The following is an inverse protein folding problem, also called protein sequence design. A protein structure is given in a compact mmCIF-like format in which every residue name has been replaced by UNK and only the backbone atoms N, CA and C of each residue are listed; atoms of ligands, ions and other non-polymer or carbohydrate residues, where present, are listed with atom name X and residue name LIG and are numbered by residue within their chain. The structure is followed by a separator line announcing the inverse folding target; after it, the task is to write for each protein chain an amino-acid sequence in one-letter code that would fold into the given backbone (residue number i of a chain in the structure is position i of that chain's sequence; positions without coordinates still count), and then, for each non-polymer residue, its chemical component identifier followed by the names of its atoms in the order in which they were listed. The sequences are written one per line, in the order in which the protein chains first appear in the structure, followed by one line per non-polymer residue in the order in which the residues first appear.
data_IF_833563887868
#
_entry.id   IF_833563887868
#
_cell.length_a   1.000
_cell.length_b   1.000
_cell.length_c   1.000
_cell.angle_alpha   90.00
_cell.angle_beta   90.00
_cell.angle_gamma   90.00
#
_symmetry.space_group_name_H-M   'P 1'
#
loop_
_entity.id
_entity.type
_entity.pdbx_description
1 polymer ?
#
# COMPACT_ATOMS: atom_id res chain seq x y z
N UNK A 1 15.28 -4.22 14.76
CA UNK A 1 14.25 -5.03 14.66
C UNK A 1 14.86 -5.39 13.11
N UNK A 2 15.03 -6.03 12.73
CA UNK A 2 15.26 -6.84 11.45
C UNK A 2 13.95 -7.18 11.34
N UNK A 3 13.18 -7.45 9.90
CA UNK A 3 12.53 -8.36 10.01
C UNK A 3 12.46 -8.78 8.79
N UNK A 4 13.72 -10.18 8.54
CA UNK A 4 13.48 -10.57 7.20
C UNK A 4 11.93 -11.07 6.69
N UNK A 5 11.53 -10.96 5.43
CA UNK A 5 10.12 -11.56 5.23
C UNK A 5 10.48 -12.42 3.84
N UNK A 6 10.67 -13.50 3.79
CA UNK A 6 11.08 -14.64 3.03
C UNK A 6 9.44 -14.77 2.63
N UNK A 7 8.86 -14.40 1.50
CA UNK A 7 7.73 -14.48 0.96
C UNK A 7 7.65 -15.44 -0.52
N UNK A 8 7.63 -16.60 -0.50
CA UNK A 8 7.53 -17.64 -1.91
C UNK A 8 6.52 -16.49 -2.73
N UNK A 9 6.89 -16.42 -3.89
CA UNK A 9 5.97 -15.92 -5.32
C UNK A 9 4.82 -16.84 -4.97
N UNK A 10 3.76 -16.85 -5.65
CA UNK A 10 2.91 -17.45 -6.42
C UNK A 10 1.93 -18.29 -6.15
N UNK A 11 1.23 -18.35 -5.14
CA UNK A 11 -0.93 -18.24 -5.26
C UNK A 11 -1.86 -17.44 -5.81
N UNK A 12 -2.36 -17.86 -6.65
CA UNK A 12 -3.17 -16.91 -7.61
C UNK A 12 -4.52 -17.66 -6.98
N UNK A 13 -5.35 -16.51 -5.99
CA UNK A 13 -6.38 -17.30 -5.46
C UNK A 13 -7.33 -17.72 -6.57
N UNK A 14 -7.38 -19.08 -7.42
CA UNK A 14 -8.34 -19.41 -7.82
C UNK A 14 -8.95 -20.47 -7.05
N UNK A 15 -10.21 -20.22 -6.09
CA UNK A 15 -10.97 -21.23 -5.73
C UNK A 15 -11.86 -22.31 -6.38
N UNK A 16 -11.07 -23.58 -6.84
CA UNK A 16 -11.84 -24.46 -7.57
C UNK A 16 -12.61 -25.12 -6.46
N UNK A 17 -13.94 -25.00 -6.83
CA UNK A 17 -14.38 -26.41 -5.64
C UNK A 17 -15.55 -27.00 -6.44
N UNK A 18 -15.47 -28.29 -6.70
CA UNK A 18 -16.18 -29.29 -8.07
C UNK A 18 -17.58 -29.02 -6.61
N UNK A 19 -18.77 -29.58 -7.48
CA UNK A 19 -20.29 -29.91 -6.94
C UNK A 19 -20.06 -31.11 -6.73
N UNK A 20 -20.30 -32.01 -5.30
CA UNK A 20 -21.06 -33.28 -5.56
C UNK A 20 -22.29 -32.99 -4.34
N UNK A 21 -23.26 -33.81 -4.23
CA UNK A 21 -24.19 -33.84 -3.51
C UNK A 21 -24.96 -32.67 -2.73
N UNK A 22 -26.36 -32.30 -2.78
CA UNK A 22 -27.50 -31.60 -2.29
C UNK A 22 -27.75 -31.74 -1.08
N UNK A 23 -27.35 -30.21 -0.53
CA UNK A 23 -28.90 -29.49 0.38
C UNK A 23 -29.07 -28.21 0.16
N UNK A 24 -30.17 -27.42 -0.25
CA UNK A 24 -29.96 -26.40 -0.81
C UNK A 24 -30.29 -25.64 0.38
N UNK A 25 -29.82 -25.52 1.64
CA UNK A 25 -30.26 -23.68 2.34
C UNK A 25 -29.25 -23.71 3.40
N UNK A 26 -28.82 -22.58 3.54
CA UNK A 26 -27.64 -21.89 4.54
C UNK A 26 -26.14 -22.15 4.06
N UNK A 27 -25.57 -21.71 2.48
CA UNK A 27 -24.28 -21.29 2.64
C UNK A 27 -24.24 -20.35 2.04
N UNK A 28 -24.74 -19.43 2.70
CA UNK A 28 -24.14 -17.82 2.41
C UNK A 28 -23.03 -16.92 3.14
N UNK A 29 -22.24 -17.63 3.77
CA UNK A 29 -21.44 -16.59 4.42
C UNK A 29 -19.95 -17.11 4.60
N UNK A 30 -19.40 -18.62 4.03
CA UNK A 30 -18.51 -19.63 4.43
C UNK A 30 -17.35 -19.92 4.16
N UNK A 31 -17.61 -19.34 2.68
CA UNK A 31 -16.15 -19.87 1.76
C UNK A 31 -16.29 -18.94 0.28
N UNK A 32 -15.31 -17.84 1.15
CA UNK A 32 -14.92 -16.17 0.16
C UNK A 32 -13.85 -15.72 1.03
N UNK A 33 -13.96 -15.43 2.27
CA UNK A 33 -13.62 -14.30 3.28
C UNK A 33 -12.09 -14.73 3.67
N UNK A 34 -11.40 -16.15 3.43
CA UNK A 34 -10.27 -16.20 4.25
C UNK A 34 -9.29 -15.62 4.01
N UNK A 35 -8.82 -15.18 2.65
CA UNK A 35 -7.28 -14.24 2.66
C UNK A 35 -7.29 -13.11 2.33
N UNK A 36 -8.47 -12.21 1.64
CA UNK A 36 -8.63 -11.13 2.26
C UNK A 36 -8.62 -10.45 3.67
N UNK A 37 -9.54 -11.41 4.78
CA UNK A 37 -9.60 -10.68 5.78
C UNK A 37 -8.17 -11.26 6.29
N UNK A 38 -7.32 -12.20 6.12
CA UNK A 38 -6.15 -12.46 7.09
C UNK A 38 -4.65 -11.36 6.43
N UNK A 39 -4.91 -10.97 4.85
CA UNK A 39 -4.03 -9.53 5.07
C UNK A 39 -4.55 -8.46 5.49
N UNK A 40 -5.41 -8.23 5.81
CA UNK A 40 -6.13 -6.83 6.16
C UNK A 40 -5.96 -6.91 8.05
N UNK A 41 -5.36 -8.00 8.53
CA UNK A 41 -5.45 -8.00 10.22
C UNK A 41 -3.98 -7.61 10.35
N UNK A 42 -3.12 -7.39 9.35
CA UNK A 42 -1.97 -6.83 10.02
C UNK A 42 -1.74 -5.08 10.10
N UNK A 43 -2.78 -4.41 9.51
CA UNK A 43 -2.35 -3.23 9.83
C UNK A 43 -3.67 -2.51 10.73
N UNK A 44 -2.80 -1.33 11.15
CA UNK A 44 -3.53 -0.41 12.50
C UNK A 44 -4.44 -0.08 11.59
N UNK A 45 -5.83 -0.39 11.91
CA UNK A 45 -7.23 0.26 11.31
C UNK A 45 -7.36 1.81 11.10
N UNK A 46 -6.64 2.84 11.73
CA UNK A 46 -6.80 4.37 11.85
C UNK A 46 -5.45 4.76 11.87
N UNK A 47 -6.01 5.94 11.78
CA UNK A 47 -4.39 7.11 11.65
C UNK A 47 -5.03 8.47 12.13
N UNK A 48 -4.06 9.09 12.65
CA UNK A 48 -4.05 11.15 13.18
C UNK A 48 -4.40 11.53 11.83
N UNK A 49 -3.69 11.01 10.48
CA UNK A 49 -3.80 12.09 9.30
C UNK A 49 -4.11 11.18 8.49
N UNK A 50 -4.70 12.17 7.26
CA UNK A 50 -5.20 11.56 5.93
C UNK A 50 -4.37 10.82 5.19
N UNK A 51 -4.25 10.11 3.93
CA UNK A 51 -3.26 9.95 3.55
C UNK A 51 -3.50 10.61 2.19
N UNK A 52 -2.12 11.55 1.89
CA UNK A 52 -2.28 12.40 0.52
C UNK A 52 -0.73 11.52 -0.40
N UNK A 53 -1.58 10.73 -1.50
CA UNK A 53 -0.54 10.07 -2.42
C UNK A 53 -0.89 11.08 -3.45
N UNK A 54 0.10 12.11 -4.15
CA UNK A 54 -0.28 12.82 -5.04
C UNK A 54 -0.69 12.56 -6.23
N UNK A 55 -2.08 12.82 -7.24
CA UNK A 55 -2.41 11.96 -8.50
C UNK A 55 -2.67 10.58 -8.67
N UNK A 56 -2.68 10.01 -7.67
CA UNK A 56 -3.48 8.82 -7.25
C UNK A 56 -4.99 8.64 -6.83
N UNK A 57 -5.38 7.75 -7.86
CA UNK A 57 -7.45 7.28 -7.48
C UNK A 57 -7.22 6.75 -6.00
N UNK A 58 -8.31 7.51 -4.79
CA UNK A 58 -7.77 7.35 -3.85
C UNK A 58 -7.74 5.92 -3.29
N UNK A 59 -6.48 5.30 -2.69
CA UNK A 59 -6.37 4.16 -2.31
C UNK A 59 -7.17 3.49 -0.98
N UNK A 60 -7.31 4.41 -0.31
CA UNK A 60 -7.43 4.17 1.54
C UNK A 60 -8.93 5.04 1.11
N UNK A 61 -9.86 4.11 2.28
CA UNK A 61 -10.98 4.63 2.94
C UNK A 61 -10.69 6.53 3.24
N UNK A 62 -10.24 6.83 4.31
CA UNK A 62 -9.87 7.97 4.70
C UNK A 62 -11.16 8.54 5.39
N UNK A 63 -11.69 8.13 5.94
CA UNK A 63 -12.89 8.35 6.37
C UNK A 63 -12.94 9.07 7.88
N UNK A 64 -13.23 10.34 8.07
CA UNK A 64 -12.62 10.58 9.19
C UNK A 64 -13.31 10.18 10.69
N UNK A 65 -13.21 9.02 11.39
CA UNK A 65 -14.37 8.68 12.44
C UNK A 65 -14.04 9.86 14.07
N UNK A 66 -14.99 11.11 13.61
CA UNK A 66 -14.81 11.42 14.89
C UNK A 66 -15.18 11.34 16.42
N UNK A 67 -15.58 10.03 16.65
CA UNK A 67 -15.59 9.31 18.41
C UNK A 67 -13.69 9.20 18.66
N UNK A 68 -13.30 8.34 17.81
CA UNK A 68 -12.19 7.93 17.88
C UNK A 68 -10.54 8.97 17.56
N UNK A 69 -11.25 9.94 16.82
CA UNK A 69 -10.12 11.22 16.18
C UNK A 69 -9.28 10.71 14.89
N UNK A 70 -9.36 9.72 14.50
CA UNK A 70 -8.71 8.98 13.34
C UNK A 70 -9.30 8.44 12.36
N UNK A 71 -8.72 8.81 10.85
CA UNK A 71 -9.29 8.22 9.85
C UNK A 71 -8.83 6.72 9.44
N UNK A 72 -9.83 6.20 8.71
CA UNK A 72 -9.64 4.91 8.15
C UNK A 72 -8.91 4.66 7.23
N UNK A 73 -8.09 3.35 7.95
CA UNK A 73 -6.79 3.19 6.52
C UNK A 73 -7.43 1.76 6.16
N UNK A 74 -8.32 1.28 6.30
CA UNK A 74 -9.18 0.09 5.12
C UNK A 74 -9.26 0.72 3.57
N UNK A 75 -8.58 -0.20 2.98
CA UNK A 75 -8.15 -0.17 1.52
C UNK A 75 -9.69 0.28 0.65
N UNK A 76 -10.47 1.62 0.48
CA UNK A 76 -11.52 2.03 -0.58
C UNK A 76 -12.23 1.29 -0.67
N UNK A 77 -12.24 -0.41 -1.35
CA UNK A 77 -12.78 -0.74 -2.06
C UNK A 77 -12.98 -2.19 -1.76
N UNK A 78 -12.56 -2.17 -0.28
CA UNK A 78 -12.49 -3.10 0.66
C UNK A 78 -13.45 -2.97 1.95
N UNK A 79 -13.49 -1.25 2.31
CA UNK A 79 -13.55 -1.16 3.82
C UNK A 79 -15.45 -1.12 4.01
N UNK A 80 -15.89 -2.25 4.73
CA UNK A 80 -17.22 -2.65 5.03
C UNK A 80 -18.01 -1.56 5.44
N UNK A 81 -17.45 -0.56 6.26
CA UNK A 81 -18.51 0.55 6.76
C UNK A 81 -18.55 2.10 6.12
N UNK A 82 -17.39 2.23 5.01
CA UNK A 82 -17.52 3.70 4.33
C UNK A 82 -17.56 3.07 2.98
N UNK A 83 -17.18 1.69 2.02
CA UNK A 83 -17.46 1.53 0.81
C UNK A 83 -19.29 1.25 0.50
N UNK A 84 -19.87 1.63 -0.49
CA UNK A 84 -20.90 1.48 -0.71
C UNK A 84 -20.71 0.27 -2.54
N UNK A 85 -21.34 -0.88 -1.81
CA UNK A 85 -21.82 -1.39 -3.12
C UNK A 85 -22.65 -0.99 -4.15
N UNK A 86 -22.14 -0.34 -5.90
CA UNK A 86 -23.08 0.40 -6.45
C UNK A 86 -24.29 -1.49 -6.75
N UNK A 87 -25.47 -0.56 -6.97
CA UNK A 87 -26.75 -1.78 -7.11
C UNK A 87 -26.59 -1.93 -8.53
N UNK A 88 -26.77 -3.09 -8.65
CA UNK A 88 -26.07 -4.19 -10.17
C UNK A 88 -27.62 -4.33 -10.56
N UNK A 89 -27.90 -3.64 -11.55
CA UNK A 89 -29.07 -3.96 -12.73
C UNK A 89 -29.42 -5.76 -13.05
N UNK A 90 -30.45 -5.32 -13.48
CA UNK A 90 -31.19 -7.27 -13.65
C UNK A 90 -30.32 -8.00 -14.85
N UNK A 91 -30.38 -6.73 -15.81
CA UNK A 91 -29.68 -6.72 -16.89
C UNK A 91 -27.88 -7.04 -17.15
N UNK A 92 -27.06 -6.55 -15.96
CA UNK A 92 -26.07 -6.92 -15.93
C UNK A 92 -25.22 -8.41 -16.27
N UNK A 93 -24.37 -8.46 -16.99
CA UNK A 93 -23.58 -9.92 -16.81
C UNK A 93 -22.30 -9.80 -16.15
N UNK A 94 -21.99 -10.91 -15.74
CA UNK A 94 -20.50 -10.73 -14.76
C UNK A 94 -19.55 -10.87 -15.34
N UNK A 95 -19.60 -10.64 -16.60
CA UNK A 95 -18.23 -10.42 -17.33
C UNK A 95 -16.35 -11.04 -16.98
N UNK A 96 -16.66 -11.68 -16.07
CA UNK A 96 -15.56 -12.26 -15.65
C UNK A 96 -14.82 -12.75 -16.95
N UNK A 97 -13.56 -12.36 -17.20
CA UNK A 97 -12.25 -13.07 -17.96
C UNK A 97 -12.14 -14.33 -18.20
N UNK A 98 -12.76 -15.58 -19.24
CA UNK A 98 -12.42 -16.85 -19.00
C UNK A 98 -10.97 -17.00 -19.58
N UNK A 99 -10.32 -17.51 -18.48
CA UNK A 99 -8.97 -17.85 -18.91
C UNK A 99 -8.88 -19.99 -19.24
N UNK A 100 -7.91 -20.22 -19.95
CA UNK A 100 -7.85 -21.33 -20.22
C UNK A 100 -6.31 -21.86 -19.33
N UNK A 101 -5.83 -22.81 -18.83
CA UNK A 101 -4.85 -22.92 -18.20
C UNK A 101 -4.08 -21.56 -17.53
N UNK A 102 -4.61 -21.01 -16.81
CA UNK A 102 -5.14 -20.15 -15.88
C UNK A 102 -4.18 -18.92 -16.33
N UNK A 103 -3.19 -18.87 -17.68
CA UNK A 103 -2.41 -17.54 -17.39
C UNK A 103 -3.13 -17.21 -19.68
N UNK A 104 -3.77 -18.06 -19.87
CA UNK A 104 -4.27 -17.46 -21.54
C UNK A 104 -5.48 -17.32 -21.04
N UNK A 105 -6.18 -15.40 -21.57
CA UNK A 105 -6.56 -14.94 -22.22
C UNK A 105 -7.19 -15.38 -23.27
N UNK A 106 -8.61 -16.44 -23.28
CA UNK A 106 -9.84 -17.21 -24.35
C UNK A 106 -10.11 -16.13 -25.27
N UNK A 107 -10.48 -14.27 -24.56
CA UNK A 107 -11.12 -13.46 -25.27
C UNK A 107 -12.72 -13.87 -24.82
N UNK A 108 -13.08 -14.93 -24.32
CA UNK A 108 -14.19 -15.21 -23.88
C UNK A 108 -14.62 -14.40 -22.19
N UNK A 109 -15.65 -13.82 -22.32
CA UNK A 109 -16.39 -14.10 -20.87
C UNK A 109 -17.68 -14.39 -20.32
N UNK A 110 -17.81 -14.15 -18.72
CA UNK A 110 -18.31 -15.12 -18.27
C UNK A 110 -20.23 -14.03 -18.54
N UNK A 111 -21.34 -15.06 -19.53
CA UNK A 111 -22.23 -14.53 -19.92
C UNK A 111 -23.51 -14.65 -18.86
N UNK A 112 -22.86 -15.17 -18.01
CA UNK A 112 -24.36 -15.73 -16.17
C UNK A 112 -25.09 -13.97 -15.80
N UNK A 113 -26.14 -13.68 -15.90
CA UNK A 113 -26.41 -12.75 -15.02
C UNK A 113 -25.89 -12.80 -13.65
N UNK A 114 -24.97 -10.99 -13.34
CA UNK A 114 -24.56 -10.73 -12.67
C UNK A 114 -25.17 -11.40 -11.21
N UNK A 115 -26.56 -10.64 -11.08
CA UNK A 115 -26.76 -11.65 -9.75
C UNK A 115 -27.14 -13.22 -9.66
N UNK A 116 -26.90 -14.06 -10.98
CA UNK A 116 -27.27 -14.93 -10.19
C UNK A 116 -25.41 -16.05 -10.60
N UNK A 117 -24.57 -15.50 -10.65
CA UNK A 117 -23.52 -15.95 -10.78
C UNK A 117 -22.51 -16.17 -9.69
N UNK A 118 -22.78 -17.67 -9.32
CA UNK A 118 -22.11 -18.17 -7.85
C UNK A 118 -20.78 -18.35 -8.31
N UNK A 119 -20.55 -18.24 -9.35
CA UNK A 119 -19.15 -18.96 -9.50
C UNK A 119 -17.89 -17.31 -9.36
N UNK A 120 -18.22 -16.69 -9.54
CA UNK A 120 -17.73 -15.22 -9.77
C UNK A 120 -18.14 -14.32 -8.87
N UNK A 121 -18.64 -14.60 -7.84
CA UNK A 121 -18.86 -13.83 -7.24
C UNK A 121 -18.18 -12.25 -6.97
N UNK A 122 -18.54 -11.20 -7.00
CA UNK A 122 -17.99 -10.00 -6.56
C UNK A 122 -16.50 -9.83 -7.13
N UNK A 123 -16.55 -10.61 -8.59
CA UNK A 123 -14.90 -11.16 -8.70
C UNK A 123 -14.56 -9.32 -9.46
N UNK A 124 -14.83 -8.17 -9.83
CA UNK A 124 -14.79 -7.10 -9.92
C UNK A 124 -14.07 -6.34 -8.93
N UNK A 125 -15.13 -6.43 -7.71
CA UNK A 125 -14.17 -6.03 -6.32
C UNK A 125 -13.00 -6.32 -5.99
N UNK A 126 -13.03 -7.75 -5.85
CA UNK A 126 -11.85 -8.68 -6.10
C UNK A 126 -10.52 -8.62 -6.71
N UNK A 127 -10.87 -8.05 -7.74
CA UNK A 127 -9.70 -7.83 -9.22
C UNK A 127 -9.26 -6.40 -8.26
N UNK A 128 -10.26 -5.41 -8.74
CA UNK A 128 -10.12 -3.99 -8.26
C UNK A 128 -8.96 -4.10 -6.84
N UNK A 129 -9.11 -5.20 -5.79
CA UNK A 129 -8.64 -4.67 -4.63
C UNK A 129 -7.48 -5.48 -4.92
N UNK A 130 -6.98 -6.58 -5.57
CA UNK A 130 -5.88 -6.77 -5.98
C UNK A 130 -4.77 -5.85 -6.89
N UNK A 131 -5.51 -4.94 -7.43
CA UNK A 131 -4.51 -4.47 -8.53
C UNK A 131 -4.27 -2.98 -7.37
N UNK A 132 -5.32 -2.65 -6.23
CA UNK A 132 -4.98 -1.75 -5.65
C UNK A 132 -4.14 -2.02 -4.16
N UNK A 133 -3.88 -3.49 -4.12
CA UNK A 133 -2.71 -4.15 -3.03
C UNK A 133 -1.64 -3.85 -3.87
N UNK A 134 -1.25 -4.19 -5.09
CA UNK A 134 -0.02 -4.27 -5.73
C UNK A 134 0.67 -2.45 -5.88
N UNK A 135 -0.77 -1.38 -6.26
CA UNK A 135 -0.38 -0.34 -5.56
C UNK A 135 0.24 0.19 -4.54
N UNK A 136 -0.51 0.04 -3.45
CA UNK A 136 -0.17 0.18 -1.88
C UNK A 136 1.50 -0.93 -1.89
N UNK A 137 1.43 -1.98 -2.49
CA UNK A 137 3.56 -2.24 -2.08
C UNK A 137 3.99 -1.76 -2.79
N UNK A 138 4.17 -1.55 -4.27
CA UNK A 138 5.05 -0.12 -4.90
C UNK A 138 5.11 0.89 -4.31
N UNK A 139 3.85 1.40 -3.55
CA UNK A 139 3.86 2.79 -2.95
C UNK A 139 4.90 3.29 -1.76
N UNK A 140 5.08 1.91 -0.68
CA UNK A 140 5.77 1.94 0.27
C UNK A 140 7.04 1.00 0.01
N UNK A 141 7.39 0.83 -1.31
CA UNK A 141 8.51 0.59 -1.91
C UNK A 141 8.73 1.99 -2.44
N UNK A 142 8.74 3.19 -3.01
CA UNK A 142 8.83 4.13 -2.97
C UNK A 142 9.15 5.35 -1.51
N UNK A 143 8.18 5.11 -0.79
CA UNK A 143 8.55 5.29 0.35
C UNK A 143 9.91 5.52 1.19
N UNK A 144 10.39 3.76 1.02
CA UNK A 144 11.28 3.06 1.78
C UNK A 144 12.54 3.95 0.77
N UNK A 145 12.04 4.10 -0.45
CA UNK A 145 13.65 4.79 -1.28
C UNK A 145 13.72 6.08 -0.99
N UNK A 146 12.28 7.09 -0.88
CA UNK A 146 12.34 8.08 -0.72
C UNK A 146 13.67 8.45 1.07
N UNK A 147 13.21 7.74 1.36
CA UNK A 147 13.51 7.68 2.91
C UNK A 147 15.38 7.25 3.14
N UNK A 148 15.84 6.33 2.27
CA UNK A 148 16.83 6.14 1.75
C UNK A 148 17.46 7.06 1.15
N UNK A 149 17.08 7.93 0.06
CA UNK A 149 17.55 9.22 -0.26
C UNK A 149 17.67 10.43 0.55
N UNK A 150 17.27 10.37 1.47
CA UNK A 150 16.49 11.43 2.54
C UNK A 150 18.05 10.92 3.66
N UNK A 151 18.68 9.84 3.60
CA UNK A 151 19.30 9.74 4.45
C UNK A 151 20.60 10.04 3.79
N UNK A 152 20.79 9.98 2.55
CA UNK A 152 22.25 9.27 1.91
C UNK A 152 22.60 11.20 1.33
N UNK A 153 21.87 11.73 1.31
CA UNK A 153 21.50 13.07 0.81
C UNK A 153 22.53 14.04 2.42
N UNK A 154 21.44 14.18 3.44
CA UNK A 154 22.21 14.26 4.71
C UNK A 154 23.38 13.36 5.15
N UNK A 155 23.75 12.31 4.98
CA UNK A 155 24.85 11.92 5.36
C UNK A 155 26.08 12.46 4.19
N UNK A 156 26.11 12.63 2.97
CA UNK A 156 26.81 14.00 2.00
C UNK A 156 26.57 15.05 2.36
N UNK A 157 26.08 16.05 3.13
CA UNK A 157 25.94 17.39 3.62
C UNK A 157 26.87 17.02 4.89
N UNK A 158 26.70 16.06 5.77
CA UNK A 158 27.45 16.39 6.98
C UNK A 158 28.96 15.85 6.81
N UNK A 159 29.02 15.30 5.73
CA UNK A 159 30.99 15.07 5.63
C UNK A 159 31.55 16.31 5.10
N UNK A 160 30.52 16.84 4.01
CA UNK A 160 31.13 18.52 3.34
C UNK A 160 30.79 19.63 4.77
N UNK A 161 30.26 19.81 5.28
CA UNK A 161 30.11 20.56 6.47
C UNK A 161 31.14 20.21 6.88
N UNK A 162 32.32 18.71 7.60
CA UNK A 162 33.13 18.37 8.15
C UNK A 162 34.63 18.92 7.41
N UNK A 163 34.45 18.69 6.11
CA UNK A 163 35.70 19.12 5.25
C UNK A 163 36.35 20.62 5.96
N UNK A 164 35.27 21.52 5.89
CA UNK A 164 35.46 22.89 6.00
C UNK A 164 36.26 23.16 7.23
N UNK A 165 35.72 22.10 8.12
CA UNK A 165 36.45 21.96 9.75
C UNK A 165 37.75 21.30 9.57
N UNK A 166 38.25 20.59 9.02
CA UNK A 166 39.29 19.51 8.63
C UNK A 166 40.34 20.59 7.65
N UNK A 167 39.76 21.46 6.95
CA UNK A 167 40.67 22.06 5.75
C UNK A 167 41.13 24.19 6.39
N UNK A 168 40.55 23.78 7.44
CA UNK A 168 40.57 25.17 7.99
C UNK A 168 42.02 25.48 8.12
N UNK A 169 42.73 26.60 7.63
CA UNK A 169 44.11 26.79 7.80
C UNK A 169 44.01 28.54 8.35
N UNK A 170 44.49 28.89 9.67
CA UNK A 170 44.56 29.73 10.06
C UNK A 170 46.02 31.15 9.26
N UNK A 171 45.70 31.61 8.89
CA UNK A 171 46.85 32.57 8.42
C UNK A 171 47.54 33.71 8.68
N UNK A 172 48.70 33.53 9.40
CA UNK A 172 49.44 34.66 10.65
C UNK A 172 49.91 35.35 9.05
N UNK A 173 49.18 36.77 9.35
CA UNK A 173 49.74 37.95 8.69
C UNK A 173 50.85 38.93 8.88
N UNK A 174 51.06 38.50 10.50
CA UNK A 174 52.26 39.20 11.07
C UNK A 174 53.44 38.26 11.80
N UNK A 175 54.73 37.94 11.41
CA UNK A 175 55.88 37.28 11.83
C UNK A 175 56.26 37.45 12.78
N UNK A 176 55.66 38.53 13.96
CA UNK A 176 56.08 39.10 14.89
C UNK A 176 54.86 38.91 16.50
N UNK A 177 53.80 38.49 15.96
CA UNK A 177 52.69 38.33 16.66
C UNK A 177 52.48 36.89 16.65
N UNK A 178 52.79 35.91 17.66
CA UNK A 178 52.10 35.25 18.14
C UNK A 178 50.85 35.05 19.10
N UNK A 179 50.85 36.27 19.55
CA UNK A 179 49.68 36.44 20.64
C UNK A 179 48.15 37.29 19.67
N UNK A 180 47.46 36.56 19.48
CA UNK A 180 46.23 36.99 19.37
C UNK A 180 45.22 37.48 20.10
N UNK A 181 45.77 37.80 20.93
CA UNK A 181 44.77 38.42 22.41
C UNK A 181 45.39 40.14 21.97
N UNK A 182 44.19 41.06 21.55
CA UNK A 182 44.47 42.38 21.31
C UNK A 182 44.89 42.83 22.81
N UNK A 183 45.70 43.09 23.00
CA UNK A 183 46.14 43.88 24.58
C UNK A 183 44.96 45.15 24.37
N UNK A 184 44.22 44.75 25.67
CA UNK A 184 43.11 46.06 25.87
C UNK A 184 44.29 46.81 26.52
N UNK A 185 44.22 48.24 25.78
CA UNK A 185 44.92 49.07 25.69
C UNK A 185 44.48 49.47 27.05
N UNK A 186 45.44 50.18 27.92
CA UNK A 186 45.92 50.57 29.24
C UNK A 186 46.09 52.20 29.35
#
# INVERSE_FOLDING_TARGET
MVWEHHWVLGEQMCCLGAVSGGHAAHIHSSLHLCSSFQYESQTSFGSMYPTRIEGATRLFCDVYNPQSKTYCKRLQVLCPEHSRDPKVPADEVCGCPLVRDVFELTGEFCRLPKRQCNRHYCWEKLRRAEVDLERVRVWYKLDELFEQERNVRTAMTNRAGLLALMLHQTIQHDPLTTDLRSSADR
#
